data_IF_265525936170
#
_entry.id   IF_265525936170
#
_cell.length_a   1.000
_cell.length_b   1.000
_cell.length_c   1.000
_cell.angle_alpha   90.00
_cell.angle_beta   90.00
_cell.angle_gamma   90.00
#
_symmetry.space_group_name_H-M   'P 1'
#
loop_
_entity.id
_entity.type
_entity.pdbx_description
1 polymer ?
#
# COMPACT_ATOMS: atom_id res chain seq x y z
N UNK A 1 -8.19 -10.25 10.13
CA UNK A 1 -8.54 -9.02 10.83
C UNK A 1 -8.53 -9.78 12.71
N UNK A 2 -7.69 -9.25 12.72
CA UNK A 2 -7.36 -9.02 14.63
C UNK A 2 -8.93 -8.76 15.36
N UNK A 3 -9.99 -9.15 16.27
CA UNK A 3 -10.87 -8.56 17.10
C UNK A 3 -10.73 -7.01 17.24
N UNK A 4 -11.20 -6.00 17.23
CA UNK A 4 -11.30 -5.00 17.97
C UNK A 4 -10.98 -5.16 19.70
N UNK A 5 -10.03 -4.93 20.24
CA UNK A 5 -9.55 -4.64 21.58
C UNK A 5 -8.85 -6.07 21.57
N UNK A 6 -8.08 -6.39 20.64
CA UNK A 6 -7.34 -7.27 20.96
C UNK A 6 -6.02 -6.88 20.23
N UNK A 7 -5.23 -6.30 21.74
CA UNK A 7 -3.76 -6.07 21.19
C UNK A 7 -2.80 -7.40 20.31
N UNK A 8 -2.41 -6.66 19.73
CA UNK A 8 -1.05 -8.24 18.88
C UNK A 8 0.00 -8.10 20.07
N UNK A 9 0.31 -9.10 19.90
CA UNK A 9 1.45 -9.81 21.49
C UNK A 9 2.74 -9.64 20.59
N UNK A 10 3.29 -8.68 19.55
CA UNK A 10 4.29 -9.03 19.59
C UNK A 10 4.95 -7.56 19.18
N UNK A 11 3.65 -6.78 18.82
CA UNK A 11 3.86 -4.98 18.95
C UNK A 11 3.23 -4.50 19.54
N UNK A 12 2.34 -4.90 20.46
CA UNK A 12 1.66 -3.89 21.22
C UNK A 12 0.69 -2.86 20.65
N UNK A 13 0.22 -3.90 19.46
CA UNK A 13 -0.77 -2.81 18.25
C UNK A 13 -1.86 -2.90 18.73
N UNK A 14 -2.98 -2.04 19.14
CA UNK A 14 -4.49 -2.14 19.51
C UNK A 14 -4.96 -1.61 17.68
N UNK A 15 -6.02 -2.97 17.23
CA UNK A 15 -6.48 -3.17 16.29
C UNK A 15 -7.62 -1.63 16.39
N UNK A 16 -6.98 -0.63 15.93
CA UNK A 16 -7.58 0.27 14.82
C UNK A 16 -7.50 0.53 13.44
N UNK A 17 -8.82 1.37 12.84
CA UNK A 17 -8.45 1.46 11.36
C UNK A 17 -7.09 2.05 10.74
N UNK A 18 -6.09 2.39 11.62
CA UNK A 18 -4.88 3.06 11.11
C UNK A 18 -3.70 1.98 10.21
N UNK A 19 -3.58 1.75 9.57
CA UNK A 19 -2.07 1.29 9.05
C UNK A 19 -0.88 1.92 8.95
N UNK A 20 -0.11 2.21 10.10
CA UNK A 20 1.10 3.40 10.55
C UNK A 20 2.14 2.86 9.48
N UNK A 21 2.35 1.87 8.50
CA UNK A 21 3.09 1.81 7.39
C UNK A 21 2.39 2.59 6.12
N UNK A 22 1.27 2.72 6.31
CA UNK A 22 0.77 2.88 4.69
C UNK A 22 1.42 4.98 4.60
N UNK A 23 1.35 5.74 6.08
CA UNK A 23 1.88 6.87 5.33
C UNK A 23 3.35 7.02 5.08
N UNK A 24 4.22 6.13 5.91
CA UNK A 24 5.94 5.72 5.23
C UNK A 24 6.04 5.14 3.62
N UNK A 25 4.95 4.14 4.01
CA UNK A 25 5.15 3.78 2.41
C UNK A 25 4.46 4.80 1.04
N UNK A 26 3.85 5.62 1.60
CA UNK A 26 3.54 7.18 0.67
C UNK A 26 4.12 8.11 0.64
N UNK A 27 4.85 8.70 1.66
CA UNK A 27 6.10 9.05 2.11
C UNK A 27 7.31 8.72 1.03
N UNK A 28 7.73 7.66 1.05
CA UNK A 28 8.50 7.06 -0.05
C UNK A 28 8.03 6.52 -1.25
N UNK A 29 7.12 6.65 -1.80
CA UNK A 29 6.52 6.71 -3.32
C UNK A 29 6.51 8.08 -3.57
N UNK A 30 6.13 8.74 -2.80
CA UNK A 30 6.46 10.13 -3.37
C UNK A 30 8.05 10.86 -3.25
N UNK A 31 8.70 10.39 -2.48
CA UNK A 31 9.96 10.43 -2.48
C UNK A 31 10.90 9.64 -4.14
N UNK A 32 10.42 8.32 -4.12
CA UNK A 32 11.11 7.77 -5.35
C UNK A 32 10.83 8.75 -6.48
N UNK A 33 9.06 9.08 -6.51
CA UNK A 33 8.49 9.68 -8.02
C UNK A 33 9.13 11.15 -8.51
N UNK A 34 10.11 11.65 -6.82
CA UNK A 34 10.90 12.68 -7.28
C UNK A 34 12.08 13.04 -7.39
N UNK A 35 12.47 11.75 -7.17
CA UNK A 35 14.26 11.20 -7.39
C UNK A 35 14.40 10.90 -8.58
N UNK A 36 13.06 9.60 -8.95
CA UNK A 36 13.76 8.59 -10.48
C UNK A 36 12.24 8.63 -11.26
N UNK A 37 12.11 10.12 -11.11
CA UNK A 37 10.54 9.88 -11.91
C UNK A 37 9.86 8.86 -11.85
N UNK A 38 9.71 8.09 -11.36
CA UNK A 38 9.17 6.74 -10.69
C UNK A 38 9.09 6.44 -9.32
N UNK A 39 7.30 5.97 -9.21
CA UNK A 39 7.42 5.49 -7.67
C UNK A 39 8.21 4.30 -7.24
N UNK A 40 8.51 3.39 -8.23
CA UNK A 40 9.63 2.32 -8.21
C UNK A 40 10.94 2.52 -8.05
N UNK A 41 11.91 2.54 -7.00
CA UNK A 41 13.40 3.03 -7.56
C UNK A 41 13.48 1.60 -8.86
N UNK A 42 15.13 1.65 -8.96
CA UNK A 42 15.81 1.08 -9.97
C UNK A 42 16.34 -0.36 -9.49
N UNK A 43 16.34 -0.02 -7.86
CA UNK A 43 16.94 -1.08 -7.23
C UNK A 43 16.09 -0.65 -5.63
N UNK A 44 15.67 -2.01 -5.02
CA UNK A 44 15.21 -1.90 -3.72
C UNK A 44 15.54 -3.42 -2.97
N UNK A 45 16.14 -2.84 -2.02
CA UNK A 45 16.53 -4.32 -1.12
C UNK A 45 15.75 -4.35 -0.09
N UNK A 46 15.14 -5.33 0.20
CA UNK A 46 13.43 -5.98 1.08
C UNK A 46 14.99 -6.90 2.47
N UNK A 47 14.60 -6.00 3.78
CA UNK A 47 15.66 -6.30 4.93
C UNK A 47 14.58 -6.66 5.85
N UNK A 48 13.55 -5.87 5.66
CA UNK A 48 12.55 -5.56 6.67
C UNK A 48 10.82 -6.17 6.41
N UNK A 49 10.40 -6.48 7.42
CA UNK A 49 8.80 -6.18 7.14
C UNK A 49 7.85 -4.64 6.10
N UNK A 50 8.92 -3.76 6.74
CA UNK A 50 8.74 -2.33 6.30
C UNK A 50 8.74 -2.34 5.24
N UNK A 51 10.53 -2.67 4.34
CA UNK A 51 10.76 -2.59 3.34
C UNK A 51 9.80 -3.32 1.86
N UNK A 52 8.66 -4.37 2.67
CA UNK A 52 8.49 -5.04 1.68
C UNK A 52 6.79 -4.09 1.59
N UNK A 53 6.46 -3.70 2.77
CA UNK A 53 5.14 -2.58 1.99
C UNK A 53 5.21 -1.29 1.83
N UNK A 54 6.63 -0.85 2.02
CA UNK A 54 7.09 -0.02 1.13
C UNK A 54 6.91 -0.16 -0.42
N UNK A 55 8.04 -1.16 -1.09
CA UNK A 55 7.85 -2.17 -2.32
C UNK A 55 6.64 -2.32 -2.54
N UNK A 56 5.92 -3.28 -1.88
CA UNK A 56 4.89 -3.21 -2.32
C UNK A 56 3.48 -2.09 -2.58
N UNK A 57 3.50 -1.61 -1.74
CA UNK A 57 2.48 -0.01 -1.79
C UNK A 57 3.11 0.88 -3.29
N UNK A 58 4.17 1.08 -3.67
CA UNK A 58 5.27 1.45 -4.58
C UNK A 58 4.45 1.05 -5.59
N UNK A 59 4.54 0.18 -6.05
CA UNK A 59 4.27 -1.14 -6.63
C UNK A 59 3.05 -0.76 -7.57
N UNK A 60 1.85 -0.90 -6.11
CA UNK A 60 0.27 -0.69 -6.11
C UNK A 60 0.04 0.75 -6.71
N UNK A 61 0.46 1.67 -6.63
CA UNK A 61 0.31 3.00 -6.52
C UNK A 61 1.11 3.61 -7.93
N UNK A 62 1.74 3.08 -8.15
CA UNK A 62 2.64 3.61 -9.91
C UNK A 62 1.75 2.93 -10.74
N UNK A 63 0.76 1.52 -10.23
CA UNK A 63 0.44 1.58 -11.27
C UNK A 63 -0.76 1.80 -11.34
N UNK A 64 -1.50 2.16 -10.18
CA UNK A 64 -2.95 2.73 -10.16
C UNK A 64 -2.97 3.97 -10.87
N UNK A 65 -1.91 4.76 -10.55
CA UNK A 65 -2.22 6.10 -10.75
C UNK A 65 -1.47 6.43 -13.22
N UNK A 66 -1.03 5.08 -13.48
CA UNK A 66 -0.80 4.83 -14.72
C UNK A 66 -2.11 4.51 -15.21
N UNK A 67 -2.51 3.56 -14.51
CA UNK A 67 -3.83 2.97 -15.25
C UNK A 67 -5.37 4.02 -15.38
N UNK A 68 -5.01 4.36 -13.98
CA UNK A 68 -6.37 5.45 -13.80
C UNK A 68 -7.58 4.57 -13.94
N UNK A 69 -7.81 3.57 -12.83
CA UNK A 69 -8.80 2.35 -12.94
C UNK A 69 -10.17 3.04 -12.63
N UNK A 70 -11.35 2.96 -13.19
CA UNK A 70 -12.17 3.98 -12.76
C UNK A 70 -12.97 2.89 -11.64
N UNK A 71 -12.49 1.96 -11.17
CA UNK A 71 -13.20 1.27 -10.02
C UNK A 71 -12.16 0.62 -9.33
N UNK A 72 -12.17 0.72 -8.09
CA UNK A 72 -10.89 0.83 -7.22
C UNK A 72 -10.75 -0.36 -6.55
N UNK A 73 -12.02 -0.83 -5.75
CA UNK A 73 -12.53 -2.17 -5.24
C UNK A 73 -11.78 -3.14 -6.51
N UNK A 74 -12.09 -3.11 -7.33
CA UNK A 74 -11.89 -4.20 -8.86
C UNK A 74 -10.41 -4.24 -9.10
N UNK A 75 -9.50 -2.69 -9.28
CA UNK A 75 -8.71 -2.83 -9.31
C UNK A 75 -7.33 -3.63 -8.08
N UNK A 76 -7.65 -3.27 -7.07
CA UNK A 76 -7.37 -4.03 -5.97
C UNK A 76 -7.30 -5.51 -5.63
N UNK A 77 -8.44 -5.70 -5.89
CA UNK A 77 -8.81 -7.26 -6.43
C UNK A 77 -7.45 -8.08 -7.67
N UNK A 78 -7.59 -7.47 -8.41
CA UNK A 78 -6.95 -8.01 -9.46
C UNK A 78 -5.16 -7.49 -9.20
N UNK A 79 -5.22 -7.12 -8.31
CA UNK A 79 -3.75 -6.39 -7.94
C UNK A 79 -3.14 -7.65 -6.52
N UNK A 80 -4.54 -8.29 -5.97
CA UNK A 80 -4.30 -8.93 -5.15
C UNK A 80 -4.03 -10.76 -5.67
N UNK A 81 -4.62 -10.88 -6.58
CA UNK A 81 -4.37 -12.19 -7.75
C UNK A 81 -3.21 -12.83 -6.90
N UNK A 82 -1.98 -12.26 -7.65
CA UNK A 82 -0.50 -13.00 -7.12
C UNK A 82 -0.45 -12.75 -6.24
N UNK A 83 -0.71 -12.40 -4.84
CA UNK A 83 -0.30 -12.97 -3.80
C UNK A 83 -1.08 -13.79 -3.29
N UNK A 84 -2.70 -14.02 -3.71
CA UNK A 84 -3.61 -14.97 -3.19
C UNK A 84 -3.24 -16.32 -4.04
N UNK A 85 -2.22 -16.92 -4.90
CA UNK A 85 -1.32 -17.54 -5.59
C UNK A 85 -0.41 -18.03 -4.91
N UNK A 86 0.17 -16.98 -3.83
CA UNK A 86 1.59 -16.98 -3.46
C UNK A 86 1.26 -18.24 -1.84
N UNK A 87 2.68 -18.57 -1.50
CA UNK A 87 2.69 -18.58 -0.15
C UNK A 87 2.32 -17.81 1.20
N UNK A 88 2.44 -16.70 0.25
CA UNK A 88 1.60 -15.27 1.10
C UNK A 88 0.24 -14.82 0.87
N UNK A 89 -0.91 -16.00 0.73
CA UNK A 89 -2.11 -15.65 0.38
C UNK A 89 -3.15 -15.62 1.34
N UNK A 90 -2.37 -16.05 2.78
CA UNK A 90 -3.19 -15.21 4.42
C UNK A 90 -3.33 -13.97 4.12
N UNK A 91 -1.96 -12.97 3.26
CA UNK A 91 -1.89 -11.51 3.30
C UNK A 91 -2.96 -11.08 2.69
N UNK A 92 -3.81 -11.68 2.03
CA UNK A 92 -4.49 -10.90 0.35
C UNK A 92 -5.34 -9.87 1.09
N UNK A 93 -6.22 -10.47 2.02
CA UNK A 93 -7.11 -9.75 2.82
C UNK A 93 -6.74 -8.40 3.92
N UNK A 94 -5.58 -8.68 4.65
CA UNK A 94 -4.84 -7.94 5.50
C UNK A 94 -4.64 -6.52 3.71
N UNK A 95 -3.64 -6.64 3.08
CA UNK A 95 -3.45 -6.21 1.71
C UNK A 95 -4.79 -5.12 1.27
N UNK A 96 -6.08 -6.30 0.90
CA UNK A 96 -7.08 -5.40 0.57
C UNK A 96 -7.58 -4.36 1.50
N UNK A 97 -7.87 -4.43 2.68
CA UNK A 97 -7.62 -3.11 3.42
C UNK A 97 -7.23 -2.20 3.90
N UNK A 98 -5.66 -2.58 3.44
CA UNK A 98 -4.90 -1.72 3.41
C UNK A 98 -4.51 -1.05 2.28
N UNK A 99 -4.81 -1.50 0.98
CA UNK A 99 -4.83 -0.78 -0.30
C UNK A 99 -6.08 0.09 -0.21
N UNK A 100 -7.47 -0.16 0.56
CA UNK A 100 -8.30 0.99 0.63
C UNK A 100 -7.38 1.81 1.59
N UNK A 101 -7.31 1.96 2.74
CA UNK A 101 -6.80 2.67 3.31
C UNK A 101 -6.00 3.62 2.92
N UNK A 102 -4.81 3.30 1.93
CA UNK A 102 -3.92 4.17 1.10
C UNK A 102 -4.40 4.50 0.16
N UNK A 103 -5.37 4.20 -0.45
CA UNK A 103 -6.71 5.09 -1.46
C UNK A 103 -7.08 6.84 -0.83
N UNK A 104 -7.72 6.06 0.36
CA UNK A 104 -8.43 6.72 1.19
C UNK A 104 -7.45 7.87 1.58
N UNK A 105 -5.63 7.85 2.01
CA UNK A 105 -4.97 8.52 2.33
C UNK A 105 -4.51 9.47 1.43
N UNK A 106 -4.58 8.75 -0.36
CA UNK A 106 -4.17 9.27 -1.56
C UNK A 106 -5.27 10.85 -1.77
N UNK A 107 -6.78 10.14 -1.65
CA UNK A 107 -7.76 11.01 -2.05
C UNK A 107 -8.32 12.21 -1.46
N UNK A 108 -7.71 12.47 -0.03
CA UNK A 108 -7.71 12.98 1.16
C UNK A 108 -6.77 13.90 1.10
N UNK A 109 -5.56 13.63 0.40
CA UNK A 109 -4.51 14.43 0.58
C UNK A 109 -4.52 15.56 -0.68
N UNK A 110 -4.10 16.81 -0.24
CA UNK A 110 -4.70 17.84 -1.52
C UNK A 110 -3.44 17.94 -2.12
N UNK A 111 -2.38 17.56 -1.72
CA UNK A 111 -1.13 16.90 -2.92
C UNK A 111 -1.30 15.56 -3.99
N UNK A 112 -2.71 15.35 -4.15
CA UNK A 112 -2.82 14.44 -6.00
C UNK A 112 -4.05 15.04 -6.29
N UNK A 113 -3.76 15.98 -7.25
CA UNK A 113 -4.71 16.41 -8.30
C UNK A 113 -4.79 15.28 -9.20
N UNK A 114 -6.15 15.01 -10.11
CA UNK A 114 -6.64 14.02 -10.55
C UNK A 114 -5.98 14.61 -11.83
N UNK A 115 -4.66 13.44 -12.33
CA UNK A 115 -4.17 13.90 -13.55
C UNK A 115 -2.53 14.20 -13.78
N UNK A 116 -1.70 14.34 -12.27
CA UNK A 116 -0.49 14.53 -11.77
C UNK A 116 0.18 13.42 -11.85
N UNK A 117 0.51 13.05 -12.91
CA UNK A 117 1.99 12.31 -13.27
C UNK A 117 2.03 12.10 -14.97
#
# INVERSE_FOLDING_TARGET
MFREGVVCPRCGYECGDVYPMAQEALRAWKYHVRIYGSGIPPAYAILSLGDFYILVTAKFLTKYFRMEPDDDDVFIEEQLAELKSSERSYLADHFREYFKYVLKLVSGDPLFPRGSL
#
